data_IF_176589275814
#
_entry.id   IF_176589275814
#
_cell.length_a   1.000
_cell.length_b   1.000
_cell.length_c   1.000
_cell.angle_alpha   90.00
_cell.angle_beta   90.00
_cell.angle_gamma   90.00
#
_symmetry.space_group_name_H-M   'P 1'
#
loop_
_entity.id
_entity.type
_entity.pdbx_description
1 polymer ?
#
# COMPACT_ATOMS: atom_id res chain seq x y z
N UNK A 1 4.66 -5.74 12.03
CA UNK A 1 3.40 -4.65 12.54
C UNK A 1 3.37 -5.18 14.51
N UNK A 2 2.77 -3.95 15.37
CA UNK A 2 2.31 -4.43 16.35
C UNK A 2 1.06 -3.98 16.61
N UNK A 3 0.59 -4.71 16.68
CA UNK A 3 -1.26 -4.18 16.42
C UNK A 3 -1.72 -3.49 17.58
N UNK A 4 -1.57 -2.35 18.10
CA UNK A 4 -1.92 -1.52 19.11
C UNK A 4 -2.86 -0.48 18.53
N UNK A 5 -3.78 0.25 19.51
CA UNK A 5 -4.52 1.40 19.02
C UNK A 5 -3.83 2.94 18.58
N UNK A 6 -2.68 3.16 19.28
CA UNK A 6 -1.31 4.40 19.37
C UNK A 6 -0.78 4.05 17.96
N UNK A 7 -0.26 2.66 17.91
CA UNK A 7 0.38 2.39 16.17
C UNK A 7 -0.67 2.34 15.08
N UNK A 8 -1.88 2.03 14.90
CA UNK A 8 -2.91 2.38 13.99
C UNK A 8 -2.96 3.73 13.53
N UNK A 9 -3.00 4.49 14.48
CA UNK A 9 -3.18 6.30 14.75
C UNK A 9 -2.19 7.25 14.06
N UNK A 10 -0.66 6.09 14.68
CA UNK A 10 0.71 6.75 13.63
C UNK A 10 0.60 6.48 12.48
N UNK A 11 0.44 5.30 12.37
CA UNK A 11 0.34 4.50 10.84
C UNK A 11 -0.64 5.49 9.71
N UNK A 12 -1.90 5.62 10.05
CA UNK A 12 -2.70 6.57 9.66
C UNK A 12 -2.62 8.16 9.00
N UNK A 13 -1.57 8.71 9.74
CA UNK A 13 -0.48 9.84 9.08
C UNK A 13 0.48 9.55 8.52
N UNK A 14 1.05 8.45 8.86
CA UNK A 14 1.59 7.97 7.82
C UNK A 14 1.32 7.73 6.17
N UNK A 15 0.02 7.02 6.25
CA UNK A 15 -0.62 6.77 4.76
C UNK A 15 -1.35 7.89 4.28
N UNK A 16 -1.92 8.58 5.25
CA UNK A 16 -2.55 10.19 4.15
C UNK A 16 -1.18 10.63 3.78
N UNK A 17 0.38 11.18 4.16
CA UNK A 17 1.48 11.13 3.63
C UNK A 17 2.19 10.37 2.43
N UNK A 18 1.49 9.32 2.60
CA UNK A 18 2.23 8.46 1.14
C UNK A 18 1.38 8.32 0.34
N UNK A 19 -0.18 8.81 0.53
CA UNK A 19 -1.39 8.96 -0.53
C UNK A 19 -1.47 10.10 -1.10
N UNK A 20 -0.65 11.37 -0.60
CA UNK A 20 0.18 12.59 -1.54
C UNK A 20 1.36 12.87 -1.98
N UNK A 21 2.07 11.38 -1.64
CA UNK A 21 3.41 11.44 -2.10
C UNK A 21 3.50 11.41 -3.44
N UNK A 22 3.83 12.17 -4.71
CA UNK A 22 4.02 12.15 -6.00
C UNK A 22 5.39 10.79 -6.49
N UNK A 23 4.50 9.95 -7.62
CA UNK A 23 5.41 9.10 -7.75
C UNK A 23 6.47 8.20 -6.88
N UNK A 24 5.60 8.03 -5.90
CA UNK A 24 6.13 7.09 -5.07
C UNK A 24 4.98 5.95 -4.72
N UNK A 25 5.28 4.55 -4.90
CA UNK A 25 4.18 3.49 -4.86
C UNK A 25 4.54 2.90 -3.46
N UNK A 26 3.67 2.78 -2.40
CA UNK A 26 4.22 2.00 -1.46
C UNK A 26 3.32 0.76 -1.56
N UNK A 27 4.52 -0.54 -1.19
CA UNK A 27 3.73 -2.01 -1.35
C UNK A 27 4.38 -2.79 -0.27
N UNK A 28 3.79 -3.78 0.17
CA UNK A 28 4.61 -4.96 1.40
C UNK A 28 4.30 -5.01 2.57
N UNK A 29 4.28 -5.61 3.33
CA UNK A 29 4.06 -5.94 4.69
C UNK A 29 4.56 -4.46 5.67
N UNK A 30 6.31 -4.20 4.88
CA UNK A 30 6.65 -2.62 5.91
C UNK A 30 5.70 -1.79 5.83
N UNK A 31 5.72 -1.47 4.11
CA UNK A 31 4.99 0.05 3.62
C UNK A 31 3.58 0.08 3.99
N UNK A 32 2.73 -1.13 4.37
CA UNK A 32 1.17 -1.04 4.07
C UNK A 32 0.89 -1.20 5.70
N UNK A 33 2.52 -1.26 6.88
CA UNK A 33 2.03 -1.89 8.48
C UNK A 33 0.92 -3.12 8.29
N UNK A 34 0.78 -3.76 7.46
CA UNK A 34 0.24 -5.02 7.50
C UNK A 34 0.43 -6.11 8.22
N UNK A 35 -0.10 -7.29 8.66
CA UNK A 35 0.53 -9.03 8.27
C UNK A 35 0.49 -9.52 7.20
N UNK A 36 1.40 -9.83 6.42
CA UNK A 36 1.27 -10.48 5.27
C UNK A 36 2.13 -12.06 5.00
N UNK A 37 1.69 -12.75 4.37
CA UNK A 37 2.38 -13.95 4.16
C UNK A 37 3.16 -13.78 2.79
N UNK A 38 4.42 -14.36 2.41
CA UNK A 38 4.61 -14.40 0.98
C UNK A 38 3.63 -14.59 0.08
N UNK A 39 2.89 -15.03 -0.06
CA UNK A 39 2.30 -15.15 -1.62
C UNK A 39 0.90 -14.12 -1.24
N UNK A 40 1.04 -13.08 -0.32
CA UNK A 40 -0.17 -12.20 -0.69
C UNK A 40 0.50 -10.73 -0.49
N UNK A 41 1.92 -10.82 -0.72
CA UNK A 41 3.03 -9.79 -0.61
C UNK A 41 3.20 -9.83 -2.32
N UNK A 42 3.17 -11.24 -2.71
CA UNK A 42 4.03 -11.39 -4.13
C UNK A 42 2.23 -11.12 -5.25
N UNK A 43 1.16 -11.39 -4.92
CA UNK A 43 -0.12 -10.91 -5.32
C UNK A 43 -0.77 -9.41 -5.27
N UNK A 44 0.07 -8.73 -4.07
CA UNK A 44 0.03 -7.18 -3.66
C UNK A 44 0.80 -6.64 -4.99
N UNK A 45 2.23 -6.66 -4.62
CA UNK A 45 3.66 -6.29 -6.24
C UNK A 45 2.82 -6.69 -7.78
N UNK A 46 1.99 -7.84 -8.00
CA UNK A 46 1.51 -7.83 -9.43
C UNK A 46 0.73 -6.47 -9.49
N UNK A 47 -0.40 -6.66 -8.48
CA UNK A 47 -1.50 -5.93 -8.73
C UNK A 47 -0.96 -4.31 -8.80
N UNK A 48 -0.16 -4.31 -7.68
CA UNK A 48 0.42 -2.68 -8.04
C UNK A 48 1.01 -2.16 -9.17
N UNK A 49 1.77 -3.02 -10.10
CA UNK A 49 2.75 -3.11 -11.07
C UNK A 49 1.53 -2.80 -11.94
N UNK A 50 0.29 -3.62 -12.11
CA UNK A 50 -0.52 -3.89 -12.88
C UNK A 50 -1.33 -2.03 -13.35
N UNK A 51 -1.43 -2.13 -11.93
CA UNK A 51 -2.04 -0.33 -12.05
C UNK A 51 -1.38 0.73 -12.67
N UNK A 52 0.05 0.65 -12.17
CA UNK A 52 1.20 1.42 -12.62
C UNK A 52 1.09 1.59 -14.32
N UNK A 53 1.29 0.21 -14.62
CA UNK A 53 1.32 0.53 -15.87
C UNK A 53 0.26 1.03 -16.77
N UNK A 54 -1.45 0.66 -16.23
CA UNK A 54 -2.31 0.68 -16.76
C UNK A 54 -2.53 2.49 -16.84
N UNK A 55 -1.91 3.12 -15.86
CA UNK A 55 -2.53 4.41 -15.37
C UNK A 55 -1.51 5.54 -15.59
N UNK A 56 -1.70 6.35 -17.23
CA UNK A 56 -1.26 7.31 -17.84
C UNK A 56 -0.89 7.92 -16.59
N UNK A 57 0.69 8.19 -16.51
CA UNK A 57 2.06 9.13 -16.53
C UNK A 57 0.95 10.39 -15.61
N UNK A 58 0.83 10.87 -14.52
CA UNK A 58 -0.11 11.88 -13.79
C UNK A 58 -1.17 11.61 -12.88
N UNK A 59 -1.68 10.22 -13.07
CA UNK A 59 -3.49 10.03 -12.70
C UNK A 59 -2.87 9.72 -11.14
N UNK A 60 -3.92 10.03 -10.38
CA UNK A 60 -3.67 9.68 -8.93
C UNK A 60 -3.48 8.20 -8.65
N UNK A 61 -2.88 7.87 -7.91
CA UNK A 61 -2.25 6.97 -7.02
C UNK A 61 -3.49 6.00 -7.16
N UNK A 62 -3.32 4.39 -7.47
CA UNK A 62 -4.47 3.62 -7.22
C UNK A 62 -4.44 2.65 -5.99
N UNK A 63 -5.93 2.99 -5.57
CA UNK A 63 -5.73 2.47 -4.17
C UNK A 63 -5.69 1.13 -3.86
N UNK A 64 -4.63 0.80 -2.99
CA UNK A 64 -4.31 -0.70 -2.81
C UNK A 64 -6.16 -1.57 -1.92
N UNK A 65 -6.50 -1.99 -3.55
CA UNK A 65 -7.36 -2.87 -2.82
C UNK A 65 -6.93 -4.33 -1.84
N UNK A 66 -6.85 -4.33 -1.05
CA UNK A 66 -6.67 -5.02 0.34
C UNK A 66 -7.24 -5.92 -0.87
N UNK A 67 -6.31 -7.58 -0.89
CA UNK A 67 -6.17 -8.47 -1.78
C UNK A 67 -6.95 -9.32 -0.05
N UNK A 68 -7.89 -9.22 -0.10
CA UNK A 68 -8.43 -10.40 1.33
C UNK A 68 -9.64 -11.10 0.70
N UNK A 69 -9.71 -12.53 0.46
CA UNK A 69 -10.80 -13.13 0.53
C UNK A 69 -11.95 -12.84 1.63
#
# INVERSE_FOLDING_TARGET
PVPRPENADLYRRYRELAETTPDVFFAGRLATYKYYDMHQVVAQALSVFENIVATPIGAPAPELVSVTR
#
